data_IF_627535323427
#
_entry.id   IF_627535323427
#
_cell.length_a   1.000
_cell.length_b   1.000
_cell.length_c   1.000
_cell.angle_alpha   90.00
_cell.angle_beta   90.00
_cell.angle_gamma   90.00
#
_symmetry.space_group_name_H-M   'P 1'
#
loop_
_entity.id
_entity.type
_entity.pdbx_description
1 polymer ?
#
# COMPACT_ATOMS: atom_id res chain seq x y z
N UNK A 1 -14.63 7.08 14.43
CA UNK A 1 -13.75 7.99 13.88
C UNK A 1 -12.75 7.12 13.16
N UNK A 2 -11.96 6.91 12.20
CA UNK A 2 -10.82 6.18 12.24
C UNK A 2 -10.01 7.69 12.17
N UNK A 3 -8.53 6.71 11.97
CA UNK A 3 -7.65 7.74 12.22
C UNK A 3 -7.29 8.07 10.98
N UNK A 4 -6.13 9.06 10.50
CA UNK A 4 -5.46 9.01 9.01
C UNK A 4 -5.16 7.99 9.06
N UNK A 5 -3.76 7.35 9.69
CA UNK A 5 -3.07 5.90 9.52
C UNK A 5 -4.19 4.73 9.54
N UNK A 6 -4.90 4.55 10.00
CA UNK A 6 -5.89 3.82 9.57
C UNK A 6 -6.34 3.64 8.24
N UNK A 7 -6.80 4.94 7.85
CA UNK A 7 -6.82 5.05 6.54
C UNK A 7 -6.36 4.76 5.68
N UNK A 8 -5.04 5.10 5.65
CA UNK A 8 -4.10 5.32 4.88
C UNK A 8 -3.74 3.60 4.75
N UNK A 9 -3.72 2.64 5.88
CA UNK A 9 -3.41 1.73 6.65
C UNK A 9 -4.49 0.91 4.90
N UNK A 10 -5.89 0.82 5.37
CA UNK A 10 -6.82 0.28 4.99
C UNK A 10 -7.07 0.34 2.91
N UNK A 11 -5.75 1.68 3.10
CA UNK A 11 -6.40 1.97 1.31
C UNK A 11 -5.19 1.50 0.80
N UNK A 12 -3.75 1.39 1.42
CA UNK A 12 -3.01 0.22 0.87
C UNK A 12 -3.35 -0.86 1.06
N UNK A 13 -3.17 -1.78 1.92
CA UNK A 13 -3.41 -3.06 1.92
C UNK A 13 -4.46 -3.33 0.86
N UNK A 14 -5.90 -2.85 0.44
CA UNK A 14 -6.77 -2.60 -0.50
C UNK A 14 -6.31 -3.28 -1.50
N UNK A 15 -5.43 -2.22 -2.17
CA UNK A 15 -4.62 -1.93 -3.18
C UNK A 15 -3.59 -3.16 -3.43
N UNK A 16 -3.15 -3.39 -2.60
CA UNK A 16 -2.20 -4.64 -2.58
C UNK A 16 -3.06 -5.85 -2.38
N UNK A 17 -4.17 -6.02 -2.38
CA UNK A 17 -4.69 -7.28 -2.43
C UNK A 17 -5.46 -7.67 -3.53
N UNK A 18 -6.24 -6.11 -4.22
CA UNK A 18 -6.32 -5.92 -5.54
C UNK A 18 -5.41 -6.47 -7.01
N UNK A 19 -4.01 -6.02 -6.05
CA UNK A 19 -3.26 -6.41 -7.58
C UNK A 19 -2.41 -8.40 -6.90
N UNK A 20 -3.15 -8.51 -6.04
CA UNK A 20 -2.15 -9.93 -5.87
C UNK A 20 -2.14 -11.03 -6.63
N UNK A 21 -0.80 -11.69 -6.59
CA UNK A 21 -0.47 -12.34 -7.53
C UNK A 21 0.39 -12.04 -8.69
N UNK A 22 0.26 -10.67 -8.84
CA UNK A 22 1.08 -9.66 -10.17
C UNK A 22 2.20 -9.58 -9.44
N UNK A 23 3.31 -9.90 -10.85
CA UNK A 23 4.77 -9.92 -10.59
C UNK A 23 5.13 -8.20 -9.87
N UNK A 24 4.33 -7.66 -10.35
CA UNK A 24 5.16 -6.02 -10.25
C UNK A 24 3.89 -5.45 -9.55
N UNK A 25 3.22 -6.25 -8.85
CA UNK A 25 2.15 -5.55 -7.39
C UNK A 25 2.47 -4.30 -7.30
N UNK A 26 3.64 -4.18 -6.55
CA UNK A 26 3.96 -3.15 -5.88
C UNK A 26 4.60 -1.73 -6.21
N UNK A 27 4.88 -1.93 -7.56
CA UNK A 27 4.77 -0.48 -8.24
C UNK A 27 3.98 -0.32 -8.63
N UNK A 28 3.04 -1.17 -9.28
CA UNK A 28 1.48 -0.74 -9.20
C UNK A 28 0.94 -0.15 -8.51
N UNK A 29 0.95 -0.89 -7.27
CA UNK A 29 0.51 -0.03 -6.14
C UNK A 29 0.76 1.53 -5.77
N UNK A 30 2.39 1.72 -5.94
CA UNK A 30 2.95 3.16 -5.40
C UNK A 30 2.44 3.69 -6.71
N UNK A 31 2.50 3.63 -8.34
CA UNK A 31 1.57 4.99 -8.93
C UNK A 31 0.33 4.80 -8.85
N UNK A 32 -0.79 3.93 -8.57
CA UNK A 32 -2.07 4.11 -8.36
C UNK A 32 -2.32 4.89 -7.26
N UNK A 33 -1.86 5.09 -5.71
CA UNK A 33 -1.53 5.72 -4.92
C UNK A 33 -0.87 7.11 -4.99
N UNK A 34 -0.02 7.37 -6.35
CA UNK A 34 0.24 8.51 -6.42
C UNK A 34 2.01 8.60 -5.58
N UNK A 35 2.16 7.70 -4.70
CA UNK A 35 3.23 7.44 -3.97
C UNK A 35 4.56 7.15 -4.66
N UNK A 36 5.81 7.71 -4.45
CA UNK A 36 7.36 7.00 -4.34
C UNK A 36 7.25 5.60 -3.96
N UNK A 37 7.68 4.43 -4.61
CA UNK A 37 7.92 3.32 -4.47
C UNK A 37 8.85 3.28 -2.65
N UNK A 38 9.64 3.90 -2.46
CA UNK A 38 10.34 3.86 -1.76
C UNK A 38 9.29 4.06 -0.15
N UNK A 39 8.29 5.09 -0.39
CA UNK A 39 7.03 5.51 1.18
C UNK A 39 6.44 4.27 0.62
N UNK A 40 6.25 3.61 -0.48
CA UNK A 40 5.51 2.13 -0.11
C UNK A 40 6.14 1.10 0.60
N UNK A 41 6.76 0.84 0.51
CA UNK A 41 7.79 -0.14 1.15
C UNK A 41 7.89 0.36 2.52
N UNK A 42 8.17 1.14 2.77
CA UNK A 42 8.49 1.95 4.40
C UNK A 42 6.82 1.87 5.25
N UNK A 43 5.29 2.16 4.40
CA UNK A 43 4.17 2.00 4.61
C UNK A 43 3.77 0.72 4.69
N UNK A 44 4.22 -0.45 4.17
CA UNK A 44 3.73 -1.66 4.33
C UNK A 44 4.70 -2.36 5.57
N UNK A 45 5.78 -1.89 5.66
CA UNK A 45 7.10 -1.95 7.17
C UNK A 45 6.62 -1.53 7.89
N UNK A 46 5.48 -0.36 8.21
CA UNK A 46 5.04 0.17 9.23
C UNK A 46 3.60 -0.22 9.70
N UNK A 47 2.95 -0.79 8.42
CA UNK A 47 1.81 -1.35 8.63
C UNK A 47 1.34 -2.52 8.46
N UNK A 48 2.59 -3.64 8.72
CA UNK A 48 2.63 -4.62 8.89
C UNK A 48 2.09 -5.29 7.50
N UNK A 49 1.68 -4.95 6.40
CA UNK A 49 1.07 -5.44 5.64
C UNK A 49 1.63 -6.54 4.40
N UNK A 50 2.34 -7.58 5.07
CA UNK A 50 2.85 -8.97 4.08
C UNK A 50 2.09 -10.20 4.10
#
# INVERSE_FOLDING_TARGET
MKTFDEYEKELIANALLQYKGIKNRNEIVADKLGIGRATLYRKISKYNLV
#
